data_IF_030431992086
#
_entry.id   IF_030431992086
#
_cell.length_a   1.000
_cell.length_b   1.000
_cell.length_c   1.000
_cell.angle_alpha   90.00
_cell.angle_beta   90.00
_cell.angle_gamma   90.00
#
_symmetry.space_group_name_H-M   'P 1'
#
loop_
_entity.id
_entity.type
_entity.pdbx_description
1 polymer ?
#
# COMPACT_ATOMS: atom_id res chain seq x y z
N UNK A 1 12.05 -20.03 5.91
CA UNK A 1 12.94 -19.33 7.00
C UNK A 1 12.22 -18.80 8.05
N UNK A 2 12.52 -19.21 9.00
CA UNK A 2 12.42 -18.50 10.33
C UNK A 2 13.51 -17.76 11.27
N UNK A 3 13.65 -16.56 10.76
CA UNK A 3 14.40 -15.39 11.11
C UNK A 3 13.56 -13.87 12.20
N UNK A 4 13.43 -14.09 13.62
CA UNK A 4 13.45 -13.14 14.40
C UNK A 4 13.93 -11.68 14.21
N UNK A 5 12.74 -10.69 14.47
CA UNK A 5 13.42 -8.94 14.60
C UNK A 5 13.28 -9.24 15.91
N UNK A 6 14.87 -8.80 16.47
CA UNK A 6 14.95 -8.18 17.91
C UNK A 6 14.21 -6.77 18.12
N UNK A 7 13.17 -6.92 19.19
CA UNK A 7 12.52 -5.75 19.66
C UNK A 7 13.08 -4.37 20.92
N UNK A 8 14.17 -3.57 20.68
CA UNK A 8 14.87 -3.02 21.42
C UNK A 8 14.40 -1.56 21.59
N UNK A 9 13.47 -1.46 20.92
CA UNK A 9 12.51 0.35 21.23
C UNK A 9 11.67 0.39 20.87
N UNK A 10 10.48 -0.45 21.77
CA UNK A 10 9.01 -0.08 21.13
C UNK A 10 9.01 0.07 19.67
N UNK A 11 9.36 -0.86 18.75
CA UNK A 11 9.39 -0.73 17.43
C UNK A 11 8.70 -2.23 16.84
N UNK A 12 8.05 -2.91 17.59
CA UNK A 12 6.94 -3.78 17.22
C UNK A 12 6.58 -4.18 15.89
N UNK A 13 5.64 -3.01 15.86
CA UNK A 13 4.85 -2.30 14.53
C UNK A 13 5.89 -2.67 13.34
N UNK A 14 7.17 -1.83 13.08
CA UNK A 14 8.03 -1.85 12.39
C UNK A 14 8.52 -3.61 11.64
N UNK A 15 8.89 -4.26 12.92
CA UNK A 15 8.70 -5.83 12.77
C UNK A 15 7.76 -6.23 12.49
N UNK A 16 6.73 -6.15 12.30
CA UNK A 16 6.02 -7.06 11.97
C UNK A 16 5.47 -6.79 10.28
N UNK A 17 5.68 -5.33 10.33
CA UNK A 17 5.38 -4.66 9.04
C UNK A 17 6.20 -5.64 7.80
N UNK A 18 7.71 -5.19 8.28
CA UNK A 18 9.40 -5.97 7.70
C UNK A 18 8.62 -7.45 7.50
N UNK A 19 8.19 -8.06 8.75
CA UNK A 19 8.19 -9.77 8.32
C UNK A 19 7.19 -9.86 7.32
N UNK A 20 6.01 -9.30 7.86
CA UNK A 20 4.80 -9.28 6.53
C UNK A 20 5.17 -9.42 4.99
N UNK A 21 6.22 -8.06 4.54
CA UNK A 21 6.70 -7.25 3.86
C UNK A 21 7.56 -9.09 3.07
N UNK A 22 8.34 -9.23 3.84
CA UNK A 22 9.58 -10.23 3.33
C UNK A 22 9.05 -11.62 3.01
N UNK A 23 7.74 -12.05 3.83
CA UNK A 23 7.09 -13.00 3.64
C UNK A 23 7.01 -13.10 1.99
N UNK A 24 6.59 -12.11 1.38
CA UNK A 24 5.57 -11.97 0.34
C UNK A 24 6.83 -12.16 -1.05
N UNK A 25 6.72 -13.48 -2.22
CA UNK A 25 7.80 -13.71 -2.59
C UNK A 25 7.92 -12.04 -3.85
N UNK A 26 6.87 -11.34 -4.40
CA UNK A 26 6.54 -10.17 -5.57
C UNK A 26 7.23 -9.56 -5.00
N UNK A 27 7.26 -8.96 -3.47
CA UNK A 27 7.78 -7.91 -2.89
C UNK A 27 9.29 -8.24 -3.23
N UNK A 28 9.68 -9.48 -3.01
CA UNK A 28 10.89 -9.80 -2.59
C UNK A 28 11.67 -9.67 -4.26
N UNK A 29 11.03 -9.95 -5.11
CA UNK A 29 11.90 -10.67 -6.37
C UNK A 29 11.52 -8.62 -6.53
N UNK A 30 10.51 -7.64 -6.30
CA UNK A 30 10.83 -6.33 -6.29
C UNK A 30 11.59 -5.84 -6.01
N UNK A 31 12.26 -6.23 -5.01
CA UNK A 31 13.15 -5.37 -4.06
C UNK A 31 14.85 -5.93 -4.58
N UNK A 32 14.66 -6.93 -5.17
CA UNK A 32 15.80 -7.18 -5.49
C UNK A 32 16.49 -6.91 -7.01
N UNK A 33 15.18 -6.67 -8.16
CA UNK A 33 15.01 -5.80 -9.45
C UNK A 33 15.64 -4.53 -9.04
N UNK A 34 14.72 -3.50 -8.28
CA UNK A 34 15.15 -2.51 -7.68
C UNK A 34 16.95 -2.02 -7.15
N UNK A 35 17.04 -3.03 -6.39
CA UNK A 35 18.27 -2.99 -5.91
C UNK A 35 19.57 -3.54 -7.32
N UNK A 36 18.98 -4.40 -8.22
CA UNK A 36 20.25 -4.30 -8.88
C UNK A 36 20.47 -3.60 -9.81
N UNK A 37 19.77 -2.64 -10.19
CA UNK A 37 19.62 -1.60 -11.24
C UNK A 37 20.19 -0.47 -10.77
N UNK A 38 20.01 -0.19 -9.24
CA UNK A 38 20.52 1.08 -8.31
C UNK A 38 21.91 0.01 -8.58
N UNK A 39 22.90 -0.62 -8.32
CA UNK A 39 24.26 -1.03 -8.72
C UNK A 39 24.68 -0.90 -9.94
N UNK A 40 23.78 -0.69 -11.02
CA UNK A 40 24.24 -0.34 -12.41
C UNK A 40 24.66 1.20 -13.04
N UNK A 41 25.00 1.99 -11.84
CA UNK A 41 25.42 3.41 -11.82
C UNK A 41 23.99 4.44 -11.74
N UNK A 42 23.21 3.89 -10.99
CA UNK A 42 22.26 4.90 -10.35
C UNK A 42 22.10 4.89 -9.14
N UNK A 43 21.80 6.01 -8.27
CA UNK A 43 22.22 6.59 -7.10
C UNK A 43 21.24 5.38 -5.94
N UNK A 44 21.98 4.60 -5.41
CA UNK A 44 21.17 3.57 -4.39
C UNK A 44 20.53 4.40 -3.31
N UNK A 45 19.56 4.57 -3.09
CA UNK A 45 18.83 4.63 -1.60
C UNK A 45 19.03 3.92 -0.33
N UNK A 46 19.37 4.37 0.16
CA UNK A 46 19.80 4.14 1.58
C UNK A 46 18.88 3.26 2.43
N UNK A 47 17.23 3.06 1.68
CA UNK A 47 15.70 2.66 1.61
C UNK A 47 16.27 0.98 1.47
N UNK A 48 15.81 0.71 0.05
CA UNK A 48 16.12 0.63 -0.69
C UNK A 48 16.95 -1.39 -0.53
N UNK A 49 18.36 -0.21 -0.47
CA UNK A 49 19.58 -1.07 0.33
C UNK A 49 19.63 -1.79 1.67
N UNK A 50 18.66 -1.25 2.69
CA UNK A 50 18.44 -1.73 4.00
C UNK A 50 17.51 -2.29 3.62
N UNK A 51 16.47 -2.61 3.23
CA UNK A 51 15.62 -3.00 2.95
C UNK A 51 15.95 -4.79 2.04
N UNK A 52 16.47 -4.52 1.20
CA UNK A 52 17.32 -5.40 0.27
C UNK A 52 18.07 -6.48 1.14
N UNK A 53 18.91 -5.61 2.23
CA UNK A 53 19.87 -6.24 3.26
C UNK A 53 18.79 -7.40 4.24
N UNK A 54 17.96 -6.68 4.85
CA UNK A 54 17.28 -7.46 5.76
C UNK A 54 16.60 -9.05 5.42
N UNK A 55 15.46 -8.67 4.09
CA UNK A 55 15.24 -9.56 3.35
C UNK A 55 16.23 -10.63 2.71
N UNK A 56 17.38 -10.64 2.69
CA UNK A 56 18.80 -11.13 2.31
C UNK A 56 18.57 -11.98 3.19
N UNK A 57 19.19 -11.38 4.57
CA UNK A 57 19.25 -12.07 6.24
C UNK A 57 18.24 -12.78 6.37
N UNK A 58 16.92 -12.32 6.17
CA UNK A 58 15.71 -13.27 6.79
C UNK A 58 15.30 -14.50 6.04
N UNK A 59 15.57 -14.50 4.51
CA UNK A 59 15.47 -15.53 3.65
C UNK A 59 16.56 -16.42 4.03
N UNK A 60 17.75 -15.87 4.12
CA UNK A 60 19.03 -17.05 4.10
C UNK A 60 18.60 -17.57 5.33
N UNK A 61 18.22 -17.60 6.74
CA UNK A 61 17.55 -18.34 7.46
C UNK A 61 18.99 -18.81 8.21
N UNK A 62 19.94 -17.85 8.56
CA UNK A 62 21.40 -18.44 8.65
C UNK A 62 21.11 -18.02 10.31
N UNK A 63 20.27 -17.23 11.02
CA UNK A 63 20.20 -16.82 12.06
C UNK A 63 18.93 -16.84 13.05
N UNK A 64 18.90 -16.89 13.93
CA UNK A 64 18.03 -17.32 15.13
C UNK A 64 16.69 -15.52 15.17
N UNK A 65 17.41 -14.44 15.33
CA UNK A 65 17.17 -13.01 15.20
C UNK A 65 18.23 -11.94 14.33
N UNK A 66 17.61 -10.78 14.05
CA UNK A 66 18.46 -9.95 13.66
C UNK A 66 18.33 -8.60 14.26
N UNK A 67 19.32 -7.62 14.63
CA UNK A 67 19.37 -6.57 15.20
C UNK A 67 18.66 -5.40 14.09
N UNK A 68 17.44 -4.48 14.83
CA UNK A 68 16.99 -3.53 13.70
C UNK A 68 17.28 -2.32 13.67
N UNK A 69 18.86 -2.05 14.33
CA UNK A 69 19.20 -0.71 14.45
C UNK A 69 19.87 -0.03 13.24
N UNK A 70 19.43 -0.88 11.92
CA UNK A 70 20.63 -0.47 10.90
C UNK A 70 18.51 0.07 10.13
N UNK A 71 17.85 -0.56 10.23
CA UNK A 71 16.52 0.08 9.85
C UNK A 71 15.52 0.98 10.49
N UNK A 72 16.11 1.34 11.97
CA UNK A 72 15.70 2.12 12.38
C UNK A 72 16.25 3.70 12.24
N UNK A 73 17.48 3.65 11.91
CA UNK A 73 18.36 4.48 11.33
C UNK A 73 17.31 5.04 9.74
N UNK A 74 17.72 4.42 9.17
CA UNK A 74 17.10 4.93 8.12
C UNK A 74 15.48 5.48 8.09
N UNK A 75 14.48 4.49 8.64
CA UNK A 75 13.29 4.99 8.65
C UNK A 75 13.36 6.06 9.44
N UNK A 76 13.78 6.31 10.38
CA UNK A 76 13.91 7.74 11.53
C UNK A 76 14.32 8.63 10.69
N UNK A 77 15.34 9.08 9.67
CA UNK A 77 15.72 9.35 8.90
C UNK A 77 14.96 9.69 7.55
N UNK A 78 14.23 9.19 7.43
CA UNK A 78 13.49 9.00 5.59
C UNK A 78 11.75 9.65 5.74
N UNK A 79 11.25 9.38 7.50
CA UNK A 79 9.91 9.18 8.17
C UNK A 79 9.78 10.34 9.16
N UNK A 80 10.82 10.80 9.75
CA UNK A 80 10.39 11.63 11.00
C UNK A 80 9.63 12.35 12.01
N UNK A 81 8.30 11.64 11.50
CA UNK A 81 7.01 11.49 11.49
C UNK A 81 7.18 10.41 13.21
N UNK A 82 7.77 9.64 12.65
CA UNK A 82 7.88 8.48 13.70
C UNK A 82 9.32 8.86 14.81
N UNK A 83 8.68 8.47 16.09
CA UNK A 83 9.46 9.23 17.09
C UNK A 83 10.25 7.52 17.62
N UNK A 84 11.66 8.10 18.22
CA UNK A 84 12.47 6.55 18.59
C UNK A 84 11.45 6.15 20.46
N UNK A 85 11.22 5.21 20.48
CA UNK A 85 10.59 4.64 22.03
C UNK A 85 9.36 4.74 22.08
N UNK A 86 8.77 5.10 21.19
CA UNK A 86 6.71 5.56 21.43
C UNK A 86 6.21 4.30 20.01
N UNK A 87 5.07 3.79 21.29
CA UNK A 87 4.56 3.06 19.99
C UNK A 87 3.67 3.74 18.75
N UNK A 88 3.64 2.75 18.05
CA UNK A 88 3.39 3.74 16.52
C UNK A 88 1.96 2.86 15.97
N UNK A 89 1.37 3.02 15.32
CA UNK A 89 0.06 2.30 14.12
C UNK A 89 1.42 1.51 13.51
N UNK A 90 0.88 0.11 13.19
CA UNK A 90 1.41 -0.68 11.97
C UNK A 90 0.91 -0.47 10.88
N UNK A 91 -0.36 -0.29 10.38
CA UNK A 91 -0.69 0.20 9.17
C UNK A 91 -0.52 1.36 8.57
N UNK A 92 -0.26 2.35 9.58
CA UNK A 92 0.27 4.00 8.80
C UNK A 92 2.13 4.15 8.49
N UNK A 93 2.38 3.10 9.31
CA UNK A 93 4.24 2.91 8.84
C UNK A 93 4.50 2.05 7.77
N UNK A 94 3.16 0.93 7.41
CA UNK A 94 3.12 0.30 6.36
C UNK A 94 2.70 1.00 5.24
N UNK A 95 1.85 1.87 4.85
CA UNK A 95 1.10 2.73 3.94
C UNK A 95 2.60 3.57 3.27
N UNK A 96 3.29 4.23 4.37
CA UNK A 96 4.56 5.44 4.26
C UNK A 96 6.10 4.41 3.72
N UNK A 97 5.88 3.45 4.05
CA UNK A 97 7.12 2.61 3.87
C UNK A 97 6.95 2.17 2.46
N UNK A 98 5.74 1.64 1.95
CA UNK A 98 5.03 1.36 0.69
C UNK A 98 5.38 3.00 -0.12
N UNK A 99 5.10 3.96 -0.03
CA UNK A 99 5.27 5.29 -0.36
C UNK A 99 6.79 5.19 -0.74
N UNK A 100 7.24 5.45 0.45
CA UNK A 100 8.74 6.23 -0.23
C UNK A 100 9.46 4.77 -0.81
N UNK A 101 9.27 3.51 -0.89
CA UNK A 101 9.39 2.44 -2.36
C UNK A 101 8.83 2.93 -3.09
N UNK A 102 7.58 3.65 -3.17
CA UNK A 102 6.95 3.77 -5.15
C UNK A 102 7.93 5.40 -4.72
N UNK A 103 8.42 5.72 -4.08
CA UNK A 103 9.15 7.24 -4.58
C UNK A 103 10.92 7.14 -5.17
N UNK A 104 11.32 6.11 -4.28
CA UNK A 104 12.64 5.81 -4.77
C UNK A 104 12.67 5.04 -5.95
N UNK A 105 11.56 4.05 -6.21
CA UNK A 105 11.38 3.74 -7.60
C UNK A 105 10.97 4.45 -8.67
N UNK A 106 10.43 5.71 -8.81
CA UNK A 106 10.34 6.72 -9.64
C UNK A 106 11.97 7.00 -9.82
N UNK A 107 12.33 7.46 -8.83
CA UNK A 107 13.83 8.19 -8.73
C UNK A 107 14.21 7.48 -10.07
N UNK A 108 14.61 6.26 -9.34
CA UNK A 108 15.24 5.09 -10.11
C UNK A 108 14.72 5.09 -11.55
N UNK A 109 13.83 5.38 -11.76
CA UNK A 109 13.12 5.11 -13.34
C UNK A 109 13.26 6.19 -14.28
N UNK A 110 13.24 7.70 -13.52
CA UNK A 110 13.83 8.55 -13.74
C UNK A 110 15.05 8.57 -14.32
N UNK A 111 16.52 8.20 -13.38
CA UNK A 111 17.49 8.13 -13.70
C UNK A 111 18.16 7.35 -14.38
N UNK A 112 17.41 6.24 -14.81
CA UNK A 112 17.52 5.28 -15.60
C UNK A 112 17.46 5.85 -17.18
N UNK A 113 16.21 6.50 -17.37
CA UNK A 113 16.18 6.77 -18.72
C UNK A 113 16.82 8.18 -19.58
N UNK A 114 17.91 8.84 -18.08
CA UNK A 114 18.46 9.84 -18.63
C UNK A 114 19.88 8.84 -18.89
N UNK A 115 20.65 8.16 -18.01
CA UNK A 115 21.64 6.89 -18.73
C UNK A 115 22.08 7.07 -20.25
N UNK A 116 23.09 7.68 -21.12
CA UNK A 116 22.90 7.28 -22.37
C UNK A 116 23.81 6.29 -22.62
N UNK A 117 23.18 5.52 -23.53
CA UNK A 117 23.89 4.14 -24.12
C UNK A 117 24.34 3.36 -23.01
N UNK A 118 23.38 2.17 -22.92
CA UNK A 118 23.71 0.53 -22.26
C UNK A 118 23.28 -0.17 -23.68
N UNK A 119 24.22 -1.23 -24.33
CA UNK A 119 24.14 -1.83 -25.88
C UNK A 119 22.58 -2.97 -25.03
N UNK A 120 22.21 -2.88 -24.19
CA UNK A 120 21.25 -3.96 -23.85
C UNK A 120 20.51 -3.52 -22.82
N UNK A 121 19.51 -1.97 -23.38
CA UNK A 121 18.36 -2.00 -22.54
C UNK A 121 17.96 -3.12 -21.99
N UNK A 122 17.58 -3.79 -20.65
CA UNK A 122 17.02 -4.38 -20.33
C UNK A 122 15.30 -3.55 -21.03
N UNK A 123 14.65 -4.26 -21.81
CA UNK A 123 13.11 -3.26 -22.00
C UNK A 123 12.98 -2.91 -20.98
N UNK A 124 12.41 -1.35 -20.90
CA UNK A 124 12.39 -0.80 -19.68
C UNK A 124 11.41 -1.68 -18.58
N UNK A 125 11.89 -2.03 -17.48
CA UNK A 125 11.69 -2.70 -16.62
C UNK A 125 10.62 -1.86 -15.89
N UNK A 126 9.35 -1.63 -16.35
CA UNK A 126 8.67 -0.75 -15.84
C UNK A 126 8.08 -0.74 -14.51
N UNK A 127 9.17 -0.19 -13.32
CA UNK A 127 9.42 -0.82 -12.06
C UNK A 127 7.95 0.29 -11.72
N UNK A 128 7.75 0.90 -12.22
CA UNK A 128 6.57 1.63 -11.76
C UNK A 128 5.58 0.68 -12.17
N UNK A 129 5.35 0.57 -12.94
CA UNK A 129 4.13 -0.02 -13.72
C UNK A 129 3.84 -1.38 -12.49
N UNK A 130 5.13 -2.45 -12.49
CA UNK A 130 5.21 -3.37 -11.36
C UNK A 130 4.83 -3.42 -10.15
N UNK A 131 5.43 -1.94 -9.62
CA UNK A 131 4.95 -1.73 -8.23
C UNK A 131 3.35 -0.81 -8.61
N UNK A 132 3.07 -0.57 -9.54
CA UNK A 132 1.71 0.25 -9.39
C UNK A 132 0.48 -1.48 -9.74
N UNK A 133 0.58 -2.43 -10.42
CA UNK A 133 0.39 -3.67 -10.42
C UNK A 133 0.55 -4.64 -8.86
N UNK A 134 1.27 -4.41 -8.12
CA UNK A 134 1.76 -5.15 -7.12
C UNK A 134 1.17 -4.69 -5.96
N UNK A 135 0.68 -2.99 -5.80
CA UNK A 135 0.35 -2.31 -4.54
C UNK A 135 -0.91 -1.85 -4.81
N UNK A 136 -1.38 -1.37 -6.11
CA UNK A 136 -2.85 -0.62 -6.20
C UNK A 136 -3.64 -1.46 -7.26
N UNK A 137 -4.77 -1.10 -6.52
CA UNK A 137 -6.31 -1.60 -7.58
C UNK A 137 -6.73 0.02 -8.23
N UNK A 138 -8.07 -0.47 -8.47
CA UNK A 138 -8.83 1.08 -8.77
C UNK A 138 -10.43 0.29 -8.88
N UNK A 139 -11.16 1.29 -7.93
CA UNK A 139 -12.35 1.07 -7.66
C UNK A 139 -12.86 2.12 -8.32
N UNK A 140 -14.32 1.46 -9.18
CA UNK A 140 -15.11 2.52 -9.71
C UNK A 140 -16.66 2.65 -8.87
N UNK A 141 -16.38 4.18 -9.05
CA UNK A 141 -17.65 4.72 -8.50
C UNK A 141 -18.95 4.72 -9.63
N UNK A 142 -20.10 4.31 -9.35
CA UNK A 142 -20.94 4.57 -9.91
C UNK A 142 -21.70 5.72 -9.27
N UNK A 143 -22.11 6.51 -9.90
CA UNK A 143 -22.79 7.59 -9.20
C UNK A 143 -23.97 7.93 -10.17
N UNK A 144 -25.68 7.25 -10.07
CA UNK A 144 -26.94 7.61 -10.49
C UNK A 144 -27.89 8.58 -10.14
N UNK A 145 -28.59 9.74 -10.87
CA UNK A 145 -28.94 10.45 -10.60
C UNK A 145 -30.45 9.71 -10.05
N UNK A 146 -31.44 10.06 -8.94
CA UNK A 146 -32.18 9.07 -8.76
C UNK A 146 -34.21 9.77 -9.02
N UNK A 147 -33.75 10.66 -9.49
CA UNK A 147 -34.44 11.38 -10.03
C UNK A 147 -35.17 11.43 -12.09
N UNK A 148 -33.77 11.09 -12.32
CA UNK A 148 -33.62 11.03 -14.36
C UNK A 148 -32.65 9.43 -14.82
N UNK A 149 -32.17 8.46 -13.91
CA UNK A 149 -31.78 7.91 -14.28
C UNK A 149 -30.29 7.45 -14.64
N UNK A 150 -29.77 8.78 -14.59
CA UNK A 150 -28.53 9.09 -15.55
C UNK A 150 -27.27 8.86 -14.82
N UNK A 151 -26.13 8.16 -15.19
CA UNK A 151 -25.01 7.72 -14.38
C UNK A 151 -24.07 8.22 -15.08
N UNK A 152 -22.81 8.93 -14.27
CA UNK A 152 -21.82 8.99 -14.12
C UNK A 152 -20.65 7.88 -13.60
N UNK A 153 -19.32 8.06 -14.40
CA UNK A 153 -18.47 7.12 -13.33
C UNK A 153 -17.05 7.93 -12.98
N UNK A 154 -16.86 7.66 -11.59
CA UNK A 154 -15.25 8.52 -11.41
C UNK A 154 -14.40 6.68 -11.18
N UNK A 155 -13.53 7.38 -11.26
CA UNK A 155 -11.81 6.13 -10.78
C UNK A 155 -11.19 6.37 -9.85
N UNK A 156 -11.03 5.66 -9.04
CA UNK A 156 -10.18 5.97 -7.84
C UNK A 156 -9.48 4.44 -7.69
N UNK A 157 -8.20 5.22 -7.21
CA UNK A 157 -6.87 4.17 -7.34
C UNK A 157 -6.49 4.41 -5.63
N UNK A 158 -6.38 3.10 -5.30
CA UNK A 158 -6.23 2.50 -3.38
C UNK A 158 -5.17 1.22 -3.36
N UNK A 159 -5.01 1.58 -2.52
CA UNK A 159 -3.77 0.05 -1.91
C UNK A 159 -4.13 -0.66 -0.58
N UNK A 160 -5.24 -0.25 -0.27
CA UNK A 160 -5.56 -0.66 1.14
C UNK A 160 -6.65 -0.40 1.25
N UNK A 161 -8.22 -1.06 1.75
CA UNK A 161 -9.46 -1.25 2.24
C UNK A 161 -9.59 -1.33 3.35
N UNK A 162 -9.92 -0.32 4.46
CA UNK A 162 -10.41 0.34 5.90
C UNK A 162 -11.56 -0.50 5.66
N UNK A 163 -11.92 -1.52 6.53
CA UNK A 163 -13.19 -1.91 7.08
C UNK A 163 -13.21 -2.06 8.41
N UNK A 164 -14.22 -0.88 9.05
CA UNK A 164 -14.84 -1.11 10.75
C UNK A 164 -15.16 -2.16 10.90
N UNK A 165 -15.04 -2.86 12.16
CA UNK A 165 -15.84 -3.64 13.20
C UNK A 165 -16.95 -3.62 13.00
N UNK A 166 -18.55 -3.91 13.55
CA UNK A 166 -18.94 -3.79 13.77
C UNK A 166 -18.76 -3.61 15.53
N UNK A 167 -19.41 -2.81 16.17
CA UNK A 167 -18.82 -2.22 17.57
C UNK A 167 -19.81 -3.41 18.48
N UNK A 168 -19.48 -3.65 19.58
CA UNK A 168 -19.92 -4.80 20.83
C UNK A 168 -21.37 -4.83 20.94
N UNK A 169 -22.17 -3.99 20.69
CA UNK A 169 -23.64 -3.94 21.03
C UNK A 169 -24.32 -4.72 20.46
N UNK A 170 -23.84 -5.82 19.07
CA UNK A 170 -24.18 -6.91 18.64
C UNK A 170 -23.95 -8.34 19.38
N UNK A 171 -24.38 -8.38 20.33
CA UNK A 171 -23.86 -9.80 21.29
C UNK A 171 -24.83 -10.92 20.38
N UNK A 172 -24.06 -11.51 19.80
CA UNK A 172 -23.72 -12.90 19.19
C UNK A 172 -22.29 -13.24 19.33
N UNK A 173 -22.32 -14.51 20.13
CA UNK A 173 -21.03 -15.69 19.72
C UNK A 173 -20.43 -15.28 18.71
N UNK A 174 -21.01 -15.83 17.64
CA UNK A 174 -20.92 -15.30 16.75
C UNK A 174 -19.88 -14.20 15.95
N UNK A 175 -18.41 -13.64 16.24
CA UNK A 175 -17.88 -12.54 15.42
C UNK A 175 -18.31 -12.07 14.18
N UNK A 176 -18.07 -10.93 13.47
CA UNK A 176 -18.76 -10.29 11.55
C UNK A 176 -17.60 -11.30 11.51
N UNK A 177 -17.74 -11.98 10.50
CA UNK A 177 -16.55 -12.45 9.04
C UNK A 177 -16.25 -10.82 8.13
N UNK A 178 -14.84 -11.25 7.57
CA UNK A 178 -14.54 -10.19 6.44
C UNK A 178 -15.75 -9.84 5.22
N UNK A 179 -16.59 -10.84 5.37
CA UNK A 179 -17.37 -10.74 3.73
C UNK A 179 -18.21 -9.86 4.41
N UNK A 180 -18.67 -10.24 5.46
CA UNK A 180 -19.80 -8.83 5.94
C UNK A 180 -19.53 -7.28 5.95
N UNK A 181 -18.33 -7.61 6.67
CA UNK A 181 -17.61 -6.05 6.65
C UNK A 181 -16.83 -5.46 5.13
N UNK A 182 -16.63 -6.73 4.34
CA UNK A 182 -16.29 -6.03 2.92
C UNK A 182 -17.37 -5.66 2.20
N UNK A 183 -18.97 -5.94 2.14
CA UNK A 183 -20.14 -5.93 1.71
C UNK A 183 -20.68 -4.71 2.37
N UNK A 184 -20.72 -3.90 3.58
CA UNK A 184 -20.77 -2.99 4.15
C UNK A 184 -19.63 -1.88 3.33
N UNK A 185 -18.21 -1.94 3.41
CA UNK A 185 -17.48 -1.01 2.75
C UNK A 185 -17.76 -0.34 0.91
N UNK A 186 -18.24 -1.56 0.77
CA UNK A 186 -19.05 -1.53 -0.94
C UNK A 186 -20.31 -1.61 -1.08
N UNK A 187 -21.23 -1.02 -0.03
CA UNK A 187 -22.80 -0.56 -0.03
C UNK A 187 -22.50 0.61 -0.61
N UNK A 188 -24.14 0.54 -1.54
CA UNK A 188 -24.69 1.50 -1.70
C UNK A 188 -24.59 3.07 -0.74
N UNK A 189 -23.70 3.91 -0.90
CA UNK A 189 -23.99 5.42 -0.47
C UNK A 189 -25.08 6.20 -1.08
N UNK A 190 -26.17 6.98 -0.22
CA UNK A 190 -26.84 8.03 -0.79
C UNK A 190 -25.57 9.48 -0.44
N UNK A 191 -25.85 10.17 -1.55
CA UNK A 191 -24.92 11.42 -1.68
C UNK A 191 -25.99 12.20 -1.11
N UNK A 192 -25.40 13.44 -0.11
CA UNK A 192 -26.08 14.39 0.57
C UNK A 192 -26.77 15.34 -0.38
N UNK A 193 -27.46 15.83 -0.18
CA UNK A 193 -28.16 17.11 -1.51
C UNK A 193 -27.25 18.28 -0.94
N UNK A 194 -26.22 18.45 -1.75
CA UNK A 194 -25.21 19.40 -1.61
C UNK A 194 -25.02 19.95 -2.98
N UNK A 195 -24.11 21.11 -3.30
CA UNK A 195 -23.93 21.94 -3.76
C UNK A 195 -22.78 21.62 -4.95
N UNK A 196 -21.97 20.01 -4.37
CA UNK A 196 -21.25 19.35 -4.95
C UNK A 196 -21.13 18.83 -5.79
N UNK A 197 -22.51 18.01 -6.12
CA UNK A 197 -22.96 17.37 -6.89
C UNK A 197 -24.16 17.54 -7.84
N UNK A 198 -24.12 17.54 -8.67
CA UNK A 198 -25.14 18.70 -9.85
C UNK A 198 -25.44 17.26 -11.03
N UNK A 199 -26.97 17.06 -11.62
CA UNK A 199 -27.01 16.07 -12.15
C UNK A 199 -26.54 16.67 -13.70
N UNK A 200 -25.84 16.27 -14.35
CA UNK A 200 -25.64 16.83 -15.79
C UNK A 200 -27.03 16.73 -16.91
N UNK A 201 -27.96 15.61 -16.46
CA UNK A 201 -29.06 15.35 -17.38
C UNK A 201 -30.54 16.73 -16.76
N UNK A 202 -30.36 16.82 -15.57
CA UNK A 202 -31.65 17.65 -14.89
C UNK A 202 -30.88 18.95 -15.12
N UNK A 203 -29.40 19.15 -14.92
CA UNK A 203 -29.23 20.14 -14.66
C UNK A 203 -29.39 21.24 -13.81
N UNK A 204 -29.73 20.60 -12.74
CA UNK A 204 -30.06 21.13 -11.50
C UNK A 204 -29.53 20.11 -10.05
N UNK A 205 -29.26 20.37 -8.98
CA UNK A 205 -29.22 19.67 -7.46
C UNK A 205 -30.25 18.58 -7.43
N UNK A 206 -29.51 17.04 -7.34
CA UNK A 206 -30.66 15.58 -6.86
C UNK A 206 -30.28 15.28 -6.19
N UNK A 207 -30.92 14.50 -5.93
CA UNK A 207 -30.62 13.13 -4.79
C UNK A 207 -29.16 12.31 -5.65
N UNK A 208 -28.80 11.42 -5.62
CA UNK A 208 -27.63 10.42 -6.17
C UNK A 208 -27.07 8.95 -5.07
N UNK A 209 -26.84 8.22 -5.75
CA UNK A 209 -26.65 6.94 -5.32
C UNK A 209 -25.44 6.68 -5.54
N UNK A 210 -23.96 6.38 -5.24
CA UNK A 210 -22.80 6.25 -5.07
C UNK A 210 -22.96 4.77 -4.89
N UNK A 211 -22.76 3.66 -5.97
CA UNK A 211 -22.02 3.04 -5.80
C UNK A 211 -20.74 2.18 -5.81
N UNK A 212 -19.84 1.70 -5.55
CA UNK A 212 -18.49 1.67 -5.59
C UNK A 212 -18.17 0.08 -6.10
N UNK A 213 -17.38 -0.22 -6.83
CA UNK A 213 -16.99 -1.57 -7.33
C UNK A 213 -15.50 -1.61 -7.79
N UNK A 214 -15.06 -2.80 -7.27
CA UNK A 214 -13.67 -3.13 -7.75
C UNK A 214 -13.35 -3.20 -9.02
N UNK A 215 -13.36 -2.68 -10.05
CA UNK A 215 -12.49 -2.09 -11.62
C UNK A 215 -11.21 -3.29 -12.22
N UNK A 216 -9.71 -3.51 -10.40
CA UNK A 216 -9.21 -4.05 -10.54
C UNK A 216 -8.67 -3.72 -8.86
N UNK A 217 -8.54 -5.55 -9.06
CA UNK A 217 -7.76 -5.95 -7.77
C UNK A 217 -6.17 -5.20 -8.06
N UNK A 218 -5.27 -5.13 -6.73
CA UNK A 218 -3.72 -5.38 -6.88
C UNK A 218 -3.16 -6.75 -6.61
N UNK A 219 -1.92 -7.47 -7.06
CA UNK A 219 -1.60 -8.81 -6.32
C UNK A 219 -1.73 -8.65 -5.36
N UNK A 220 -0.98 -7.96 -4.43
CA UNK A 220 -1.17 -7.85 -2.63
C UNK A 220 -2.38 -6.99 -2.55
N UNK A 221 -3.19 -6.91 -2.19
CA UNK A 221 -4.18 -6.81 -1.23
C UNK A 221 -4.23 -6.30 0.41
N UNK A 222 -4.08 -5.11 0.95
CA UNK A 222 -3.86 -4.84 2.33
C UNK A 222 -5.22 -4.71 2.60
N UNK A 223 -5.83 -5.69 3.63
CA UNK A 223 -6.73 -5.38 3.97
C UNK A 223 -6.37 -4.73 5.69
N UNK A 224 -7.39 -3.68 6.17
CA UNK A 224 -6.73 -3.09 7.59
C UNK A 224 -8.43 -3.37 8.18
N UNK A 225 -8.25 -3.81 9.68
CA UNK A 225 -9.50 -3.79 10.16
C UNK A 225 -9.05 -2.71 11.48
N UNK A 226 -10.26 -1.80 10.95
CA UNK A 226 -10.17 -0.64 12.05
C UNK A 226 -10.73 -1.16 13.40
N UNK A 227 -9.97 -1.32 14.54
CA UNK A 227 -10.39 -1.43 15.43
C UNK A 227 -10.58 -0.64 16.65
#
# INVERSE_FOLDING_TARGET
YMVGLTNTNLICYMNSVIQSLVSIEQYRVLIDQVYSLSKNGVTISSLISTLHWYQSEIVSGKFLSLSMEKMEKVIFERMPHFIRGVQQDAHEFLLLLISCIEDDIKLIDKEILEIPKLPERPTPLDLVKQYDTLFYGAIRHKISCNSCGSASYQNEKFNHITVALSGDEASTYDGEDLDSCLNRYFSIEQLPISDEWKCSNCKCIREATKTPFIERLPLLLIIHLSR
#
